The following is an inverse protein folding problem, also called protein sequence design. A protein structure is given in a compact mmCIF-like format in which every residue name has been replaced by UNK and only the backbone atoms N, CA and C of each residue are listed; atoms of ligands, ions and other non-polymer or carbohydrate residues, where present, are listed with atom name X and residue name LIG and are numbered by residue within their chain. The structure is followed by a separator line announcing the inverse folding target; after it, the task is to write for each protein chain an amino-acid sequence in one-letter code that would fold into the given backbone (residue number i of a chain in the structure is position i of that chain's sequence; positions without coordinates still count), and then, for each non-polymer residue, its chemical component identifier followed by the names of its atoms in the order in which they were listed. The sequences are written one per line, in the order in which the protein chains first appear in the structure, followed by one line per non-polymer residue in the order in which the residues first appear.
data_IF_462106516020
#
_entry.id   IF_462106516020
#
_cell.length_a   1.000
_cell.length_b   1.000
_cell.length_c   1.000
_cell.angle_alpha   90.00
_cell.angle_beta   90.00
_cell.angle_gamma   90.00
#
_symmetry.space_group_name_H-M   'P 1'
#
loop_
_entity.id
_entity.type
_entity.pdbx_description
1 polymer ?
#
# COMPACT_ATOMS: atom_id res chain seq x y z
N UNK A 1 15.16 -22.45 -21.60
CA UNK A 1 14.30 -21.56 -21.70
C UNK A 1 14.72 -19.77 -21.44
N UNK A 2 14.65 -19.04 -22.16
CA UNK A 2 15.14 -17.83 -21.38
C UNK A 2 14.08 -16.87 -20.39
N UNK A 3 14.40 -16.24 -19.60
CA UNK A 3 13.59 -15.98 -18.33
C UNK A 3 12.91 -14.93 -19.63
N UNK A 4 11.58 -15.24 -18.58
CA UNK A 4 10.42 -13.98 -18.63
C UNK A 4 10.76 -12.35 -18.64
N UNK A 5 9.84 -11.56 -19.09
CA UNK A 5 10.25 -9.73 -18.98
C UNK A 5 9.93 -10.12 -17.34
N UNK A 6 9.31 -10.37 -16.78
CA UNK A 6 8.91 -10.38 -15.33
C UNK A 6 9.92 -10.61 -14.80
N UNK A 7 10.67 -11.80 -15.12
CA UNK A 7 11.66 -12.27 -13.95
C UNK A 7 12.87 -11.32 -14.36
N UNK A 8 12.93 -10.76 -15.34
CA UNK A 8 14.14 -10.10 -16.30
C UNK A 8 14.18 -8.98 -14.86
N UNK A 9 12.74 -8.25 -14.85
CA UNK A 9 12.87 -7.19 -14.24
C UNK A 9 13.21 -7.21 -12.62
N UNK A 10 12.37 -8.40 -12.26
CA UNK A 10 12.09 -8.91 -10.81
C UNK A 10 13.83 -8.79 -10.59
N UNK A 11 14.86 -9.99 -11.48
CA UNK A 11 16.81 -9.64 -11.00
C UNK A 11 16.85 -8.44 -11.09
N UNK A 12 16.67 -7.16 -11.82
CA UNK A 12 17.22 -6.47 -11.75
C UNK A 12 16.93 -5.62 -10.43
N UNK A 13 15.95 -5.47 -10.12
CA UNK A 13 15.33 -4.79 -8.88
C UNK A 13 15.91 -5.07 -7.77
N UNK A 14 15.45 -7.25 -7.45
CA UNK A 14 15.88 -8.07 -6.29
C UNK A 14 17.86 -8.08 -6.43
N UNK A 15 18.39 -7.67 -7.33
CA UNK A 15 19.56 -7.95 -7.28
C UNK A 15 20.67 -7.22 -6.23
N UNK A 16 21.83 -8.26 -5.55
CA UNK A 16 22.44 -8.00 -4.62
C UNK A 16 23.75 -6.87 -5.16
N UNK A 17 23.68 -6.05 -4.98
CA UNK A 17 24.68 -4.61 -5.20
C UNK A 17 25.62 -4.68 -4.71
N UNK A 18 25.90 -5.66 -3.40
CA UNK A 18 27.20 -5.24 -2.93
C UNK A 18 27.00 -3.67 -1.52
N UNK A 19 25.37 -3.21 -1.68
CA UNK A 19 25.33 -2.23 -0.51
C UNK A 19 23.91 -2.48 0.39
N UNK A 20 24.87 -2.70 1.51
CA UNK A 20 24.10 -3.03 2.59
C UNK A 20 22.67 -1.98 3.16
N UNK A 21 22.75 -0.70 2.65
CA UNK A 21 22.10 0.58 3.13
C UNK A 21 20.97 0.68 2.61
N UNK A 22 20.97 0.05 0.77
CA UNK A 22 20.43 -0.02 0.36
C UNK A 22 18.94 -1.09 0.66
N UNK A 23 19.88 -1.99 0.95
CA UNK A 23 18.64 -3.84 1.45
C UNK A 23 18.09 -2.96 2.40
N UNK A 24 18.88 -2.16 3.54
CA UNK A 24 17.74 -1.17 4.81
C UNK A 24 16.82 -0.33 4.27
N UNK A 25 17.16 0.33 3.31
CA UNK A 25 16.25 1.46 2.84
C UNK A 25 15.12 0.95 2.36
N UNK A 26 15.63 -0.29 1.18
CA UNK A 26 13.66 -1.18 0.81
C UNK A 26 13.38 -1.83 1.97
N UNK A 27 13.91 -2.42 2.43
CA UNK A 27 13.15 -3.15 3.87
C UNK A 27 12.65 -2.14 4.90
N UNK A 28 12.74 -0.98 4.81
CA UNK A 28 11.95 0.14 5.85
C UNK A 28 10.77 0.63 4.75
N UNK A 29 11.24 1.02 3.86
CA UNK A 29 10.09 1.01 2.86
C UNK A 29 8.63 0.03 2.61
N UNK A 30 9.15 -1.30 2.98
CA UNK A 30 8.29 -2.47 2.62
C UNK A 30 7.87 -2.86 3.71
N UNK A 31 8.19 -2.30 4.79
CA UNK A 31 7.71 -2.80 6.53
C UNK A 31 6.71 -1.93 6.91
N UNK A 32 5.46 -2.39 7.20
CA UNK A 32 4.15 -1.48 7.66
C UNK A 32 4.76 -1.32 9.26
N UNK A 33 5.04 -2.46 10.03
CA UNK A 33 5.28 -2.57 11.19
C UNK A 33 6.22 -1.34 11.94
N UNK A 34 7.20 -1.00 10.94
CA UNK A 34 8.13 0.50 11.10
C UNK A 34 7.16 1.50 11.19
N UNK A 35 6.32 1.42 10.15
CA UNK A 35 5.56 2.84 10.20
C UNK A 35 4.31 3.47 10.94
N UNK A 36 3.80 2.09 11.27
CA UNK A 36 2.62 1.74 11.94
C UNK A 36 2.28 3.25 12.79
N UNK A 37 3.49 2.75 14.16
CA UNK A 37 3.89 4.02 14.96
C UNK A 37 3.35 5.18 14.75
N UNK A 38 4.13 5.82 13.49
CA UNK A 38 3.83 7.11 12.88
C UNK A 38 2.69 7.52 12.25
N UNK A 39 1.96 6.70 11.80
CA UNK A 39 0.58 6.63 10.76
C UNK A 39 -0.57 6.91 11.84
N UNK A 40 -0.36 6.20 13.03
CA UNK A 40 -1.09 6.04 14.31
C UNK A 40 -1.33 7.72 14.86
N UNK A 41 -0.12 7.99 15.20
CA UNK A 41 -0.36 9.36 15.50
C UNK A 41 -0.25 10.34 14.66
N UNK A 42 -0.03 10.58 13.04
CA UNK A 42 -0.67 11.27 12.07
C UNK A 42 -2.26 11.29 11.88
N UNK A 43 -3.36 10.25 12.28
CA UNK A 43 -3.56 9.92 12.14
C UNK A 43 -4.77 9.94 13.21
N UNK A 44 -4.49 10.11 14.59
CA UNK A 44 -4.85 11.20 15.65
C UNK A 44 -4.73 12.61 15.89
N UNK A 45 -3.78 12.59 15.07
CA UNK A 45 -3.51 14.51 15.22
C UNK A 45 -4.64 15.00 13.51
N UNK A 46 -4.75 14.38 12.91
CA UNK A 46 -5.51 14.52 11.81
C UNK A 46 -6.89 14.64 12.49
N UNK A 47 -7.49 13.30 12.97
CA UNK A 47 -9.18 12.87 13.87
C UNK A 47 -9.15 14.41 14.59
N UNK A 48 -7.99 14.79 15.77
CA UNK A 48 -8.04 15.94 16.42
C UNK A 48 -8.27 17.22 15.90
N UNK A 49 -7.46 17.61 14.94
CA UNK A 49 -7.06 18.72 14.71
C UNK A 49 -7.29 19.37 13.22
N UNK A 50 -7.48 18.25 12.12
CA UNK A 50 -8.22 18.00 10.71
C UNK A 50 -9.12 18.76 10.39
N UNK A 51 -10.22 19.44 11.23
CA UNK A 51 -11.43 19.84 10.91
C UNK A 51 -12.36 18.57 10.13
N UNK A 52 -13.81 19.24 9.44
CA UNK A 52 -14.11 18.11 8.60
C UNK A 52 -13.75 17.44 7.42
N UNK A 53 -12.85 18.70 6.54
CA UNK A 53 -11.97 18.01 5.92
C UNK A 53 -10.94 17.02 6.03
N UNK A 54 -10.06 17.00 7.14
CA UNK A 54 -9.52 15.98 7.38
C UNK A 54 -9.67 14.62 8.20
N UNK A 55 -11.20 14.62 9.36
CA UNK A 55 -11.88 13.82 9.55
C UNK A 55 -12.60 12.94 8.19
N UNK A 56 -13.43 13.93 7.30
CA UNK A 56 -13.78 13.04 6.19
C UNK A 56 -12.66 12.33 5.37
N UNK A 57 -11.73 13.08 5.21
CA UNK A 57 -10.87 12.74 4.53
C UNK A 57 -9.94 10.83 4.62
N UNK A 58 -9.99 11.11 6.70
CA UNK A 58 -9.44 10.26 6.78
C UNK A 58 -10.25 9.08 7.30
N UNK A 59 -11.77 8.99 7.03
CA UNK A 59 -12.46 8.17 7.21
C UNK A 59 -13.10 7.67 5.94
N UNK A 60 -13.22 8.05 4.90
CA UNK A 60 -12.89 8.06 3.69
C UNK A 60 -11.88 6.64 2.94
N UNK A 61 -10.39 7.17 3.80
CA UNK A 61 -9.31 6.81 3.50
C UNK A 61 -8.86 5.27 4.07
N UNK A 62 -10.06 4.84 5.74
CA UNK A 62 -9.99 3.90 6.16
C UNK A 62 -10.88 3.02 5.65
N UNK A 63 -12.26 3.42 5.09
CA UNK A 63 -12.93 2.74 4.65
C UNK A 63 -13.25 2.21 3.51
N UNK A 64 -12.21 2.80 2.41
CA UNK A 64 -11.70 2.70 1.27
C UNK A 64 -10.37 1.27 1.53
N UNK A 65 -9.51 1.45 2.39
CA UNK A 65 -8.78 0.59 2.79
C UNK A 65 -9.16 -0.50 3.02
N UNK A 66 -10.44 -0.84 3.96
CA UNK A 66 -10.79 -1.97 4.81
C UNK A 66 -11.80 -2.42 3.56
N UNK A 67 -12.15 -2.04 2.96
CA UNK A 67 -13.10 -2.08 1.67
C UNK A 67 -12.25 -3.05 0.33
N UNK A 68 -10.54 -2.63 0.39
CA UNK A 68 -10.11 -3.09 -0.53
C UNK A 68 -9.62 -4.33 -0.36
N UNK A 69 -9.09 -4.12 1.44
CA UNK A 69 -8.28 -5.69 1.41
C UNK A 69 -9.26 -6.65 1.91
N UNK A 70 -10.32 -6.29 2.66
CA UNK A 70 -11.71 -7.37 2.67
C UNK A 70 -12.33 -7.95 1.37
N UNK A 71 -12.77 -7.08 0.78
CA UNK A 71 -13.54 -7.15 -0.23
C UNK A 71 -13.10 -7.41 -1.93
N UNK A 72 -11.67 -6.72 -1.85
CA UNK A 72 -10.94 -6.97 -3.02
C UNK A 72 -9.85 -7.63 -3.16
N UNK A 73 -8.87 -7.66 -2.51
CA UNK A 73 -7.71 -8.38 -2.04
C UNK A 73 -7.66 -9.17 -1.90
N UNK A 74 -8.20 -9.50 -0.55
CA UNK A 74 -8.06 -10.91 -0.52
C UNK A 74 -8.94 -12.06 -1.17
N UNK A 75 -10.22 -11.28 -1.51
CA UNK A 75 -10.80 -12.65 -2.74
C UNK A 75 -9.83 -12.85 -4.01
N UNK A 76 -9.43 -11.40 -4.53
CA UNK A 76 -8.72 -11.92 -5.55
C UNK A 76 -7.34 -13.13 -5.31
N UNK A 77 -6.96 -12.58 -4.44
CA UNK A 77 -5.93 -13.57 -3.93
C UNK A 77 -6.03 -15.20 -3.86
N UNK A 78 -7.18 -15.44 -3.33
CA UNK A 78 -7.34 -16.71 -3.65
C UNK A 78 -7.77 -17.28 -4.61
N UNK A 79 -8.30 -16.58 -5.78
CA UNK A 79 -8.94 -16.85 -7.27
C UNK A 79 -7.87 -17.10 -8.00
N UNK A 80 -6.43 -15.91 -8.22
CA UNK A 80 -5.91 -15.72 -8.70
C UNK A 80 -4.46 -16.42 -8.77
N UNK A 81 -4.25 -17.30 -6.87
CA UNK A 81 -3.62 -18.41 -6.24
C UNK A 81 -2.34 -17.65 -7.43
N UNK A 82 -1.83 -16.43 -7.65
CA UNK A 82 0.06 -16.25 -8.11
C UNK A 82 0.85 -16.46 -6.76
N UNK A 83 1.90 -17.54 -7.51
CA UNK A 83 3.55 -17.89 -6.10
C UNK A 83 3.85 -16.54 -6.03
N UNK A 84 4.70 -15.89 -5.01
CA UNK A 84 5.22 -14.83 -4.74
C UNK A 84 6.92 -15.53 -5.46
N UNK A 85 7.88 -14.72 -5.72
CA UNK A 85 8.92 -15.03 -6.60
C UNK A 85 9.52 -15.79 -5.37
N UNK A 86 10.05 -15.32 -4.52
CA UNK A 86 10.37 -16.28 -3.11
C UNK A 86 10.36 -17.86 -3.37
N UNK A 87 8.89 -18.15 -3.64
CA UNK A 87 8.23 -19.42 -3.53
C UNK A 87 8.50 -20.18 -4.91
N UNK A 88 9.13 -19.69 -6.12
CA UNK A 88 9.19 -19.92 -7.23
C UNK A 88 10.56 -20.12 -7.42
N UNK A 89 11.68 -19.24 -6.86
CA UNK A 89 13.28 -18.56 -7.36
C UNK A 89 14.01 -18.95 -6.19
N UNK A 90 14.60 -19.72 -6.15
CA UNK A 90 15.79 -20.10 -5.24
C UNK A 90 16.64 -19.04 -4.94
N UNK A 91 17.19 -18.56 -5.86
CA UNK A 91 17.69 -17.29 -6.31
C UNK A 91 17.17 -15.82 -5.89
N UNK A 92 16.02 -15.90 -5.80
CA UNK A 92 15.50 -14.74 -4.97
C UNK A 92 15.83 -14.26 -3.75
N UNK A 93 16.21 -13.31 -3.75
CA UNK A 93 16.78 -12.53 -2.32
C UNK A 93 15.61 -11.87 -1.58
N UNK A 94 15.09 -12.69 -0.55
CA UNK A 94 14.04 -12.10 0.66
C UNK A 94 14.74 -11.18 1.53
N UNK A 95 14.47 -9.89 1.40
CA UNK A 95 15.26 -9.21 2.23
C UNK A 95 13.91 -8.54 3.68
N UNK A 96 14.45 -8.66 4.77
CA UNK A 96 13.48 -8.22 5.71
C UNK A 96 14.39 -7.26 6.98
N UNK A 97 13.93 -6.10 7.48
CA UNK A 97 14.08 -5.83 9.08
C UNK A 97 14.41 -6.73 9.89
N UNK A 98 15.16 -6.54 10.50
CA UNK A 98 15.44 -7.30 11.57
C UNK A 98 14.41 -7.13 12.88
N UNK A 99 14.02 -8.12 13.78
CA UNK A 99 12.95 -8.05 14.52
C UNK A 99 13.58 -6.78 15.56
N UNK A 100 13.28 -6.41 15.85
CA UNK A 100 13.81 -5.44 16.90
C UNK A 100 12.79 -4.83 17.98
N UNK A 101 13.00 -4.36 19.26
CA UNK A 101 12.06 -3.55 20.04
C UNK A 101 13.02 -2.39 21.00
N UNK A 102 12.69 -1.03 20.88
CA UNK A 102 11.92 -0.65 19.72
C UNK A 102 11.88 -0.82 17.92
N UNK A 103 10.86 -1.11 17.25
CA UNK A 103 10.77 -1.28 16.24
C UNK A 103 12.08 -0.15 15.01
N UNK A 104 11.96 1.06 15.35
CA UNK A 104 12.52 2.26 14.80
C UNK A 104 14.06 1.58 14.73
N UNK A 105 14.48 0.81 15.73
CA UNK A 105 15.88 0.42 15.89
C UNK A 105 16.24 -0.74 14.63
N UNK A 106 15.41 -1.09 14.14
CA UNK A 106 15.74 -2.42 12.98
C UNK A 106 16.20 -1.18 11.56
N UNK A 107 16.02 0.13 11.49
CA UNK A 107 16.46 0.91 10.66
C UNK A 107 18.27 0.86 10.52
N UNK A 108 18.63 0.94 11.58
CA UNK A 108 20.18 1.27 11.79
C UNK A 108 20.91 -0.06 11.92
N UNK A 109 20.18 -1.34 11.86
CA UNK A 109 20.99 -2.86 11.98
C UNK A 109 21.23 -3.26 10.49
N UNK A 110 21.74 -4.46 10.30
CA UNK A 110 21.31 -4.59 8.98
C UNK A 110 20.47 -5.79 9.09
N UNK A 111 19.80 -5.72 7.27
CA UNK A 111 18.66 -6.66 6.99
C UNK A 111 19.04 -7.96 7.25
N UNK A 112 18.00 -8.68 7.27
CA UNK A 112 18.23 -10.14 7.20
C UNK A 112 17.56 -10.82 5.63
N UNK A 113 18.51 -11.15 5.46
CA UNK A 113 18.57 -11.61 3.79
C UNK A 113 18.71 -12.85 4.01
N UNK A 114 17.30 -13.68 2.96
CA UNK A 114 17.48 -15.29 2.63
C UNK A 114 17.19 -15.39 1.72
N UNK A 115 17.73 -16.57 1.25
CA UNK A 115 17.38 -17.34 -0.52
C UNK A 115 15.89 -17.29 -0.21
N UNK A 116 15.40 -17.87 -1.39
CA UNK A 116 14.00 -17.92 -1.84
C UNK A 116 13.96 -19.63 -1.63
N UNK A 117 12.76 -19.86 -1.23
CA UNK A 117 12.44 -21.62 -0.80
C UNK A 117 11.26 -22.11 -1.56
N UNK A 118 11.84 -22.58 -2.86
CA UNK A 118 10.27 -23.38 -3.44
C UNK A 118 9.42 -24.29 -2.79
N UNK A 119 10.43 -25.08 -1.99
CA UNK A 119 9.69 -26.28 -0.92
C UNK A 119 8.64 -25.75 0.20
N UNK A 120 8.92 -24.62 0.39
CA UNK A 120 7.82 -23.68 1.21
C UNK A 120 7.04 -23.11 0.49
N UNK A 121 6.61 -23.22 -1.04
CA UNK A 121 5.72 -22.77 -1.55
C UNK A 121 4.08 -22.92 -0.93
N UNK A 122 3.50 -22.24 -0.83
CA UNK A 122 1.90 -22.71 -0.41
C UNK A 122 0.61 -23.41 -1.14
N UNK A 123 -0.06 -23.95 -1.05
CA UNK A 123 -0.70 -24.28 -1.86
C UNK A 123 -1.94 -23.34 -2.73
N UNK A 124 -2.30 -22.33 -2.25
CA UNK A 124 -2.81 -20.85 -2.55
C UNK A 124 -1.58 -19.62 -2.65
N UNK A 125 -1.26 -19.52 -3.95
CA UNK A 125 -0.32 -18.31 -3.66
C UNK A 125 -1.16 -16.92 -3.64
N UNK A 126 -0.19 -16.14 -3.04
CA UNK A 126 -0.77 -14.53 -2.88
C UNK A 126 -0.06 -13.18 -2.89
N UNK A 127 0.73 -13.59 -4.02
CA UNK A 127 1.70 -12.75 -4.56
C UNK A 127 0.38 -11.55 -5.03
N UNK A 128 -0.34 -11.68 -6.48
CA UNK A 128 -1.40 -10.90 -7.05
C UNK A 128 -2.88 -10.70 -6.20
N UNK A 129 -3.26 -9.66 -5.95
CA UNK A 129 -2.67 -8.56 -5.86
C UNK A 129 -1.51 -8.21 -4.79
N UNK A 130 -0.65 -7.17 -5.07
CA UNK A 130 0.00 -6.72 -4.17
C UNK A 130 -0.63 -5.55 -3.38
N UNK A 131 -1.22 -5.86 -2.08
CA UNK A 131 -1.77 -5.13 -0.55
C UNK A 131 -0.92 -4.17 -0.49
N UNK A 132 0.39 -4.15 -0.32
CA UNK A 132 1.28 -3.05 0.49
C UNK A 132 0.82 -1.68 -1.02
N UNK A 133 1.26 -2.37 -2.32
CA UNK A 133 0.93 -1.24 -3.36
C UNK A 133 -0.23 -0.83 -3.53
N UNK A 134 -1.30 -1.54 -3.39
CA UNK A 134 -2.93 -1.00 -3.46
C UNK A 134 -3.34 -0.05 -2.77
N UNK A 135 -2.95 -0.40 -1.55
CA UNK A 135 -3.01 0.47 -0.24
C UNK A 135 -2.69 1.86 0.14
N UNK A 136 -1.05 1.79 -0.58
CA UNK A 136 -0.88 3.12 -0.33
C UNK A 136 -0.96 4.26 -1.59
N UNK A 137 -0.97 3.60 -2.57
CA UNK A 137 -2.21 4.06 -4.20
C UNK A 137 -2.80 4.53 -3.91
N UNK A 138 -3.54 3.62 -2.81
CA UNK A 138 -5.63 4.24 -2.55
C UNK A 138 -4.82 5.39 -1.72
N UNK A 139 -4.46 5.38 -0.35
CA UNK A 139 -3.60 6.37 0.40
C UNK A 139 -3.05 7.63 -0.72
N UNK A 140 -2.27 7.53 -1.57
CA UNK A 140 -1.93 8.81 -1.88
C UNK A 140 -3.18 9.03 -2.98
N UNK A 141 -4.42 8.18 -3.51
CA UNK A 141 -5.34 8.59 -4.16
C UNK A 141 -6.03 9.61 -3.44
N UNK A 142 -6.83 9.27 -2.22
CA UNK A 142 -7.30 10.29 -1.43
C UNK A 142 -6.80 11.19 -1.16
N UNK A 143 -5.63 11.11 -0.59
CA UNK A 143 -4.65 12.59 -0.25
C UNK A 143 -4.91 13.83 -1.52
N UNK A 144 -4.66 13.36 -3.08
CA UNK A 144 -4.58 13.78 -4.14
C UNK A 144 -6.16 14.45 -4.44
N UNK A 145 -7.14 13.60 -4.14
CA UNK A 145 -8.72 14.18 -3.98
C UNK A 145 -8.98 15.21 -3.26
N UNK A 146 -8.96 14.99 -2.19
CA UNK A 146 -8.44 15.98 -1.24
C UNK A 146 -7.90 16.91 -0.82
N UNK A 147 -6.63 17.03 -1.23
CA UNK A 147 -5.45 18.19 -1.39
C UNK A 147 -4.99 18.22 -2.20
N UNK A 148 -5.45 17.84 -3.44
CA UNK A 148 -4.68 18.34 -4.98
C UNK A 148 -3.15 17.85 -5.05
N UNK A 149 -2.50 18.63 -5.39
CA UNK A 149 -0.92 18.76 -5.78
C UNK A 149 -0.53 18.19 -4.78
N UNK A 150 -0.84 19.17 -3.71
CA UNK A 150 -0.13 18.20 -2.39
C UNK A 150 -0.18 16.81 -2.13
N UNK A 151 -1.99 16.49 -2.04
CA UNK A 151 -1.99 14.90 -1.96
C UNK A 151 -1.13 14.18 -3.08
N UNK A 152 -1.06 14.61 -4.04
CA UNK A 152 -0.42 14.12 -5.51
C UNK A 152 1.19 13.93 -4.85
N UNK A 153 1.66 14.13 -4.55
CA UNK A 153 3.24 14.42 -3.75
C UNK A 153 3.20 12.76 -2.92
N UNK A 154 2.49 12.20 -2.86
CA UNK A 154 2.52 11.03 -1.52
C UNK A 154 1.96 9.76 -3.04
N UNK A 155 1.71 9.87 -4.51
CA UNK A 155 2.50 8.87 -5.27
C UNK A 155 3.74 9.00 -5.31
N UNK A 156 4.67 9.38 -4.37
CA UNK A 156 6.28 9.27 -4.79
C UNK A 156 6.67 8.29 -3.54
N UNK A 157 6.04 8.32 -2.50
CA UNK A 157 6.48 7.34 -1.57
C UNK A 157 5.41 6.39 -1.88
N UNK A 158 4.39 6.37 -2.67
CA UNK A 158 3.39 5.02 -2.73
C UNK A 158 4.27 4.55 -3.58
N UNK A 159 4.66 4.59 -4.81
CA UNK A 159 5.74 4.08 -6.14
C UNK A 159 7.14 3.48 -5.14
N UNK A 160 7.85 4.26 -4.30
CA UNK A 160 9.07 3.83 -3.62
C UNK A 160 8.79 2.36 -2.72
N UNK A 161 7.46 2.12 -1.97
CA UNK A 161 6.59 1.26 -0.87
C UNK A 161 6.70 -0.05 -2.81
N UNK A 162 5.93 0.72 -3.15
CA UNK A 162 5.71 -0.60 -4.22
C UNK A 162 7.04 -1.03 -5.51
N UNK A 163 7.70 -0.45 -5.47
CA UNK A 163 9.16 -0.95 -5.96
C UNK A 163 10.17 -1.39 -4.46
N UNK A 164 9.87 -1.23 -3.58
CA UNK A 164 10.71 -2.01 -2.34
C UNK A 164 9.80 -3.53 -2.23
N UNK A 165 8.85 -3.87 -2.57
CA UNK A 165 8.00 -4.92 -2.86
C UNK A 165 8.82 -6.24 -3.66
N UNK A 166 9.49 -5.68 -4.70
CA UNK A 166 9.88 -6.56 -5.62
C UNK A 166 11.07 -6.20 -5.15
N UNK A 167 12.10 -5.44 -4.76
CA UNK A 167 13.50 -5.57 -4.59
C UNK A 167 13.28 -6.13 -3.12
N UNK A 168 12.76 -6.05 -2.19
CA UNK A 168 12.46 -6.90 -0.80
C UNK A 168 12.22 -8.62 -1.13
N UNK A 169 11.63 -8.80 -2.89
CA UNK A 169 12.04 -10.41 -3.30
C UNK A 169 10.20 -10.81 -2.98
N UNK A 170 9.43 -9.84 -2.94
CA UNK A 170 7.62 -10.77 -2.22
C UNK A 170 6.79 -10.63 -2.93
N UNK A 171 7.09 -9.76 -4.12
CA UNK A 171 6.09 -9.58 -5.35
C UNK A 171 6.79 -9.48 -6.73
N UNK A 172 6.29 -9.89 -7.99
CA UNK A 172 6.75 -9.73 -9.01
C UNK A 172 6.27 -7.95 -9.54
N UNK A 173 7.13 -7.79 -10.65
CA UNK A 173 7.08 -6.57 -11.32
C UNK A 173 5.53 -6.35 -11.64
N UNK A 174 5.17 -7.06 -12.53
CA UNK A 174 3.69 -7.62 -12.85
C UNK A 174 2.48 -7.46 -11.96
N UNK A 175 3.24 -7.82 -10.59
CA UNK A 175 1.96 -7.43 -9.49
C UNK A 175 1.75 -6.16 -8.77
N UNK A 176 2.88 -5.91 -9.20
CA UNK A 176 2.66 -3.71 -8.45
C UNK A 176 1.93 -2.89 -9.54
N UNK A 177 2.12 -3.15 -10.71
CA UNK A 177 2.03 -2.64 -11.89
C UNK A 177 0.85 -2.92 -12.45
N UNK A 178 -0.06 -4.43 -12.26
CA UNK A 178 -1.45 -4.15 -12.09
C UNK A 178 -2.49 -3.60 -10.94
N UNK A 179 -1.62 -4.04 -9.83
CA UNK A 179 -2.30 -3.26 -8.00
C UNK A 179 -1.88 -1.92 -8.27
N UNK A 180 -1.48 -0.77 -8.60
CA UNK A 180 -1.40 0.26 -8.45
C UNK A 180 -2.24 1.24 -9.00
N UNK A 181 -2.51 0.77 -10.81
CA UNK A 181 -3.84 1.83 -11.29
C UNK A 181 -4.95 0.65 -11.01
N UNK A 182 -5.42 -0.01 -10.84
CA UNK A 182 -6.30 -0.98 -10.14
C UNK A 182 -6.92 -0.61 -8.58
N UNK A 183 -5.80 -0.19 -7.92
CA UNK A 183 -6.08 0.53 -6.69
C UNK A 183 -6.90 2.28 -7.02
N UNK A 184 -6.14 3.20 -7.91
CA UNK A 184 -6.49 3.97 -7.92
C UNK A 184 -8.05 4.47 -8.48
N UNK A 185 -8.30 3.31 -9.61
CA UNK A 185 -9.28 3.40 -9.87
C UNK A 185 -10.55 2.57 -9.15
N UNK A 186 -10.35 1.39 -8.47
CA UNK A 186 -11.21 1.49 -7.35
C UNK A 186 -11.48 2.82 -6.30
N UNK A 187 -10.49 3.39 -5.65
CA UNK A 187 -10.46 4.45 -5.16
C UNK A 187 -11.53 5.41 -5.42
N UNK A 188 -11.34 5.76 -7.04
CA UNK A 188 -12.11 6.84 -7.62
C UNK A 188 -13.09 6.37 -7.52
N UNK A 189 -13.67 5.49 -7.28
CA UNK A 189 -14.84 5.05 -7.85
C UNK A 189 -15.60 5.07 -6.02
N UNK A 190 -14.81 4.84 -5.21
CA UNK A 190 -15.33 4.34 -3.86
C UNK A 190 -15.73 5.72 -3.09
N UNK A 191 -14.41 6.71 -3.67
CA UNK A 191 -14.95 8.58 -3.06
C UNK A 191 -16.17 9.25 -3.97
N UNK A 192 -16.23 8.83 -5.21
CA UNK A 192 -17.34 9.25 -5.97
C UNK A 192 -18.93 8.59 -5.40
N UNK A 193 -18.94 7.14 -4.51
CA UNK A 193 -19.81 6.91 -4.09
C UNK A 193 -20.12 7.37 -2.65
N UNK A 194 -19.02 7.00 -1.56
CA UNK A 194 -18.99 8.28 -0.68
C UNK A 194 -19.59 9.58 -1.01
N UNK A 195 -19.41 10.33 -1.82
CA UNK A 195 -19.47 11.92 -1.71
C UNK A 195 -21.04 11.65 -2.72
N UNK A 196 -21.81 10.95 -3.45
CA UNK A 196 -23.23 10.49 -3.57
C UNK A 196 -23.93 10.24 -2.57
N UNK A 197 -23.17 9.33 -1.59
CA UNK A 197 -24.10 9.03 -0.34
C UNK A 197 -24.55 10.14 0.70
N UNK A 198 -22.82 10.71 0.72
CA UNK A 198 -22.94 12.50 1.54
C UNK A 198 -24.01 13.53 1.14
N UNK A 199 -24.27 13.68 -0.28
CA UNK A 199 -25.08 14.37 -0.70
C UNK A 199 -26.73 14.04 -0.29
N UNK A 200 -26.66 12.44 -0.60
CA UNK A 200 -28.27 11.84 -0.30
C UNK A 200 -29.15 11.75 1.18
N UNK A 201 -27.93 11.32 2.07
CA UNK A 201 -27.81 10.67 3.57
C UNK A 201 -27.86 11.96 4.20
N UNK A 202 -26.91 12.79 4.43
CA UNK A 202 -26.49 13.45 5.49
C UNK A 202 -27.09 14.65 5.27
N UNK A 203 -28.23 15.24 4.47
CA UNK A 203 -29.59 16.06 4.80
C UNK A 203 -30.34 15.54 5.89
N UNK A 204 -30.87 14.16 6.01
CA UNK A 204 -31.75 13.59 6.71
C UNK A 204 -30.90 12.87 8.20
N UNK A 205 -29.72 12.66 7.96
CA UNK A 205 -29.23 12.08 9.48
C UNK A 205 -28.45 12.78 9.74
N UNK A 206 -27.81 13.76 9.33
CA UNK A 206 -26.80 14.98 10.03
C UNK A 206 -27.50 16.43 9.33
N UNK A 207 -28.53 17.02 9.84
CA UNK A 207 -28.94 18.26 8.69
C UNK A 207 -27.80 19.19 8.91
N UNK A 208 -27.41 19.64 10.64
CA UNK A 208 -26.62 20.87 10.39
C UNK A 208 -25.04 20.01 9.90
N UNK A 209 -24.68 19.34 9.74
CA UNK A 209 -23.46 19.35 9.11
C UNK A 209 -23.04 19.38 7.65
N UNK A 210 -24.50 18.70 7.08
CA UNK A 210 -24.79 18.92 6.30
C UNK A 210 -25.04 19.99 5.34
N UNK A 211 -25.78 20.97 6.02
CA UNK A 211 -25.67 22.59 5.51
C UNK A 211 -24.47 23.47 5.51
N UNK A 212 -23.46 23.06 6.89
CA UNK A 212 -22.22 23.22 7.06
C UNK A 212 -21.33 23.00 6.22
N UNK A 213 -21.25 21.58 5.35
CA UNK A 213 -20.43 21.09 4.83
C UNK A 213 -21.35 19.99 3.47
N UNK A 214 -22.36 20.98 2.24
CA UNK A 214 -22.79 20.29 1.65
C UNK A 214 -21.88 19.45 0.63
N UNK A 215 -20.54 19.16 0.82
CA UNK A 215 -20.02 18.24 -0.12
C UNK A 215 -18.89 17.65 1.10
N UNK A 216 -18.92 16.45 0.62
CA UNK A 216 -17.93 15.60 1.58
C UNK A 216 -16.32 15.94 1.03
N UNK A 217 -16.23 16.06 0.27
CA UNK A 217 -15.19 16.90 -0.96
C UNK A 217 -15.45 17.80 -1.43
N UNK A 218 -14.70 19.04 -0.81
CA UNK A 218 -15.05 20.19 -1.35
C UNK A 218 -13.85 20.90 -1.94
N UNK A 219 -14.03 21.28 -3.48
CA UNK A 219 -13.60 21.98 -3.94
C UNK A 219 -12.25 22.67 -3.39
N UNK A 220 -11.18 22.49 -3.80
CA UNK A 220 -10.15 23.46 -3.08
C UNK A 220 -10.16 24.92 -3.98
#
# INVERSE_FOLDING_TARGET
MAPSLDQQLFFFLNADRGRPWADTLWAVFSSLDFWLPLLIVAGLLIAWRGGFRGRAMLTCLLLSIGIMEGGIINPLKKTISKQRPYHVLSEARVVKLEDTTPRWLAAIRPPVIRAGNPAEAPEVGKSLPSGHTSNMFCFATVLTVFYRWRGALFFIPATLVALSRVATGSHWPSDIMLSAPGSIIVTLLLLAIYGWLWRTLAPRLVPTLAVRHPRLIAPA
#
